data_IF_554577958820
#
_entry.id   IF_554577958820
#
_cell.length_a   1.000
_cell.length_b   1.000
_cell.length_c   1.000
_cell.angle_alpha   90.00
_cell.angle_beta   90.00
_cell.angle_gamma   90.00
#
_symmetry.space_group_name_H-M   'P 1'
#
loop_
_entity.id
_entity.type
_entity.pdbx_description
1 polymer ?
#
# COMPACT_ATOMS: atom_id res chain seq x y z
N UNK A 1 6.15 -22.82 -1.37
CA UNK A 1 5.84 -21.91 -0.49
C UNK A 1 5.72 -20.66 -1.13
N UNK A 2 6.83 -20.07 -2.01
CA UNK A 2 7.28 -18.92 -2.29
C UNK A 2 6.11 -18.37 -3.77
N UNK A 3 5.96 -19.51 -4.46
CA UNK A 3 4.79 -19.52 -5.85
C UNK A 3 3.90 -18.73 -5.00
N UNK A 4 2.93 -19.39 -4.02
CA UNK A 4 1.86 -19.11 -3.07
C UNK A 4 2.08 -17.94 -2.52
N UNK A 5 3.22 -17.84 -1.63
CA UNK A 5 3.08 -16.20 -0.99
C UNK A 5 2.88 -15.40 -2.24
N UNK A 6 3.42 -15.01 -3.30
CA UNK A 6 3.12 -14.44 -4.20
C UNK A 6 1.70 -13.97 -4.93
N UNK A 7 1.05 -15.56 -4.84
CA UNK A 7 -0.14 -15.69 -5.95
C UNK A 7 -1.07 -14.68 -4.61
N UNK A 8 -0.93 -15.15 -2.94
CA UNK A 8 -1.29 -14.63 -2.46
C UNK A 8 -1.24 -12.92 -2.15
N UNK A 9 0.22 -12.43 -2.54
CA UNK A 9 0.30 -10.67 -2.31
C UNK A 9 -0.85 -10.14 -3.79
N UNK A 10 -0.60 -10.89 -4.35
CA UNK A 10 -1.35 -10.49 -6.05
C UNK A 10 -2.86 -10.57 -5.95
N UNK A 11 -2.78 -11.58 -4.85
CA UNK A 11 -5.10 -11.39 -4.44
C UNK A 11 -5.31 -10.90 -3.36
N UNK A 12 -4.36 -10.82 -2.25
CA UNK A 12 -4.87 -10.13 -1.05
C UNK A 12 -5.08 -8.75 -1.17
N UNK A 13 -4.87 -7.99 -2.38
CA UNK A 13 -5.16 -6.33 -2.74
C UNK A 13 -6.73 -6.22 -3.41
N UNK A 14 -6.87 -7.65 -3.88
CA UNK A 14 -8.68 -7.61 -4.42
C UNK A 14 -9.83 -8.19 -3.36
N UNK A 15 -8.99 -8.86 -1.91
CA UNK A 15 -10.21 -9.25 -0.97
C UNK A 15 -10.80 -8.41 -0.34
N UNK A 16 -10.66 -7.35 -0.10
CA UNK A 16 -11.31 -5.55 -0.04
C UNK A 16 -12.15 -5.69 -0.82
N UNK A 17 -12.55 -6.56 -1.65
CA UNK A 17 -13.45 -5.97 -2.60
C UNK A 17 -14.79 -7.21 -2.55
N UNK A 18 -14.30 -8.18 -2.07
CA UNK A 18 -15.23 -9.05 -2.28
C UNK A 18 -16.49 -8.98 -1.62
N UNK A 19 -16.23 -8.31 -1.10
CA UNK A 19 -17.92 -7.35 -0.26
C UNK A 19 -17.89 -6.20 -0.58
N UNK A 20 -18.73 -6.11 -2.03
CA UNK A 20 -18.84 -4.78 -2.59
C UNK A 20 -20.13 -4.23 -3.14
N UNK A 21 -21.32 -3.85 -1.98
CA UNK A 21 -22.46 -3.58 -2.30
C UNK A 21 -22.94 -2.08 -3.51
N UNK A 22 -23.84 -2.08 -4.47
CA UNK A 22 -23.72 -1.26 -5.57
C UNK A 22 -24.17 0.39 -5.05
N UNK A 23 -22.64 0.94 -5.11
CA UNK A 23 -22.50 2.56 -4.50
C UNK A 23 -22.02 2.69 -2.89
N UNK A 24 -21.47 0.90 -2.80
CA UNK A 24 -21.22 0.87 -1.28
C UNK A 24 -22.39 1.05 -0.53
N UNK A 25 -23.22 0.79 -0.62
CA UNK A 25 -24.81 0.74 0.01
C UNK A 25 -24.81 0.00 1.02
N UNK A 26 -24.70 0.18 2.26
CA UNK A 26 -24.78 -0.38 3.56
C UNK A 26 -25.81 -0.96 3.78
N UNK A 27 -27.07 -1.01 3.21
CA UNK A 27 -28.10 -1.56 3.39
C UNK A 27 -28.50 -2.78 2.51
N UNK A 28 -27.73 -2.94 1.90
CA UNK A 28 -27.04 -4.47 1.52
C UNK A 28 -26.56 -5.46 2.72
N UNK A 29 -26.25 -4.93 3.74
CA UNK A 29 -25.41 -5.89 4.89
C UNK A 29 -26.91 -5.60 6.13
N UNK A 30 -26.68 -4.40 6.02
CA UNK A 30 -27.84 -3.98 7.59
C UNK A 30 -29.05 -4.80 7.12
N UNK A 31 -29.65 -5.03 6.05
CA UNK A 31 -31.04 -6.02 6.12
C UNK A 31 -30.59 -7.23 6.53
N UNK A 32 -29.58 -7.74 7.03
CA UNK A 32 -29.49 -8.81 7.53
C UNK A 32 -29.14 -9.06 9.23
N UNK A 33 -29.33 -7.62 9.67
CA UNK A 33 -28.45 -7.44 10.92
C UNK A 33 -27.44 -7.16 11.57
N UNK A 34 -26.38 -7.33 10.50
CA UNK A 34 -25.20 -6.68 10.26
C UNK A 34 -24.33 -5.17 10.07
N UNK A 35 -23.29 -4.89 9.75
CA UNK A 35 -22.59 -4.23 9.75
C UNK A 35 -21.29 -4.71 8.64
N UNK A 36 -20.99 -3.26 8.18
CA UNK A 36 -19.46 -3.68 7.23
C UNK A 36 -18.28 -4.06 8.24
N UNK A 37 -18.17 -3.89 9.71
CA UNK A 37 -17.16 -4.04 10.37
C UNK A 37 -17.18 -5.45 10.95
N UNK A 38 -18.33 -5.82 11.17
CA UNK A 38 -18.58 -7.43 11.74
C UNK A 38 -18.25 -8.23 11.02
N UNK A 39 -18.79 -8.26 9.39
CA UNK A 39 -18.43 -8.72 8.06
C UNK A 39 -17.03 -8.92 7.65
N UNK A 40 -16.48 -6.88 8.13
CA UNK A 40 -15.15 -7.32 7.33
C UNK A 40 -13.74 -8.18 8.35
N UNK A 41 -14.17 -8.18 9.69
CA UNK A 41 -13.43 -8.91 10.83
C UNK A 41 -13.41 -10.55 10.75
N UNK A 42 -14.38 -10.97 10.19
CA UNK A 42 -15.42 -12.23 9.91
C UNK A 42 -14.64 -12.70 9.27
N UNK A 43 -14.35 -12.28 7.92
CA UNK A 43 -13.98 -12.53 6.70
C UNK A 43 -12.44 -12.40 6.59
N UNK A 44 -11.47 -11.26 7.49
CA UNK A 44 -10.07 -11.73 7.73
C UNK A 44 -9.65 -12.68 8.50
N UNK A 45 -10.81 -12.86 9.48
CA UNK A 45 -10.40 -13.78 11.15
C UNK A 45 -10.59 -15.13 9.96
N UNK A 46 -11.41 -15.21 9.40
CA UNK A 46 -11.98 -16.31 8.42
C UNK A 46 -10.93 -17.11 7.10
N UNK A 47 -10.33 -16.03 6.58
CA UNK A 47 -9.29 -16.01 6.03
C UNK A 47 -7.78 -16.41 6.31
N UNK A 48 -7.63 -15.75 7.83
CA UNK A 48 -6.44 -16.01 7.93
C UNK A 48 -6.37 -17.60 8.66
N UNK A 49 -7.28 -18.10 9.35
CA UNK A 49 -7.40 -19.28 10.05
C UNK A 49 -7.50 -20.14 9.21
N UNK A 50 -7.86 -20.09 7.99
CA UNK A 50 -8.20 -20.60 6.80
C UNK A 50 -6.27 -21.22 6.28
N UNK A 51 -5.63 -20.13 5.61
CA UNK A 51 -4.70 -19.94 5.69
C UNK A 51 -3.83 -20.96 6.23
N UNK A 52 -4.10 -20.30 7.61
CA UNK A 52 -2.94 -21.17 8.93
C UNK A 52 -3.37 -22.58 9.18
N UNK A 53 -4.76 -23.21 8.77
CA UNK A 53 -4.85 -24.88 9.28
C UNK A 53 -4.50 -25.03 7.77
N UNK A 54 -4.24 -24.53 7.07
CA UNK A 54 -3.81 -24.90 5.22
C UNK A 54 -1.38 -24.78 5.15
N UNK A 55 -1.54 -24.95 6.43
CA UNK A 55 0.01 -24.51 6.61
C UNK A 55 0.53 -23.81 6.26
N UNK A 56 -0.25 -22.15 6.04
CA UNK A 56 -0.22 -20.81 5.15
C UNK A 56 0.51 -19.74 5.92
N UNK A 57 0.31 -20.28 7.34
CA UNK A 57 0.24 -19.02 7.99
C UNK A 57 1.19 -17.71 8.24
N UNK A 58 0.30 -16.31 7.87
CA UNK A 58 0.84 -15.21 6.93
C UNK A 58 2.49 -14.50 7.60
N UNK A 59 2.49 -15.11 9.19
CA UNK A 59 3.83 -14.32 9.66
C UNK A 59 4.90 -15.34 8.98
N UNK A 60 4.86 -17.11 8.65
CA UNK A 60 5.50 -17.42 8.36
C UNK A 60 5.65 -17.51 6.71
N UNK A 61 4.97 -16.71 6.06
CA UNK A 61 5.47 -16.30 4.48
C UNK A 61 6.45 -15.34 3.99
N UNK A 62 7.02 -15.64 2.79
CA UNK A 62 8.58 -15.58 2.43
C UNK A 62 8.31 -13.99 1.67
N UNK A 63 9.13 -12.86 2.16
CA UNK A 63 8.81 -11.71 1.36
C UNK A 63 8.06 -10.53 2.19
N UNK A 64 7.48 -9.46 1.69
CA UNK A 64 6.74 -8.80 2.23
C UNK A 64 5.63 -9.29 3.38
N UNK A 65 5.23 -8.70 4.40
CA UNK A 65 3.81 -8.77 4.68
C UNK A 65 2.69 -8.53 3.80
N UNK A 66 1.66 -9.33 4.09
CA UNK A 66 0.58 -9.51 3.12
C UNK A 66 -0.57 -8.10 3.84
N UNK A 67 -0.38 -8.46 4.82
CA UNK A 67 -1.89 -7.50 6.12
C UNK A 67 -0.41 -6.17 6.70
N UNK A 68 -0.74 -5.29 6.68
CA UNK A 68 -0.18 -4.09 7.15
C UNK A 68 0.06 -4.25 8.83
N UNK A 69 1.44 -4.45 9.42
CA UNK A 69 1.76 -4.90 10.49
C UNK A 69 1.48 -3.88 11.09
N UNK A 70 0.84 -4.21 13.07
CA UNK A 70 0.61 -2.87 13.79
C UNK A 70 -0.55 -2.41 13.89
N UNK A 71 -1.90 -3.30 13.33
CA UNK A 71 -3.09 -2.77 13.66
C UNK A 71 -3.81 -4.08 13.55
N UNK A 72 -5.11 -3.87 14.32
CA UNK A 72 -5.92 -4.39 14.81
C UNK A 72 -7.39 -5.34 13.42
N UNK A 73 -7.56 -6.40 13.75
CA UNK A 73 -8.34 -6.69 12.98
C UNK A 73 -9.48 -5.83 12.05
N UNK A 74 -9.89 -4.66 12.90
CA UNK A 74 -11.03 -3.46 12.49
C UNK A 74 -10.31 -3.07 11.56
N UNK A 75 -9.10 -2.25 12.02
CA UNK A 75 -8.12 -1.55 11.33
C UNK A 75 -7.93 -1.20 9.98
N UNK A 76 -7.67 -3.10 10.06
CA UNK A 76 -7.30 -4.08 8.38
C UNK A 76 -8.77 -3.89 7.64
N UNK A 77 -9.27 -4.30 7.78
CA UNK A 77 -10.61 -3.91 7.75
C UNK A 77 -11.45 -2.92 7.32
N UNK A 78 -11.52 -1.78 7.82
CA UNK A 78 -11.77 -0.65 7.50
C UNK A 78 -11.13 -0.15 6.79
N UNK A 79 -9.37 0.22 6.62
CA UNK A 79 -8.65 0.13 6.08
C UNK A 79 -8.52 0.36 5.01
N UNK A 80 -8.24 -1.32 4.58
CA UNK A 80 -8.74 -1.76 3.25
C UNK A 80 -10.33 -1.67 2.37
N UNK A 81 -11.27 -1.34 3.24
CA UNK A 81 -12.44 -0.57 2.61
C UNK A 81 -12.50 0.96 1.94
N UNK A 82 -11.69 1.37 2.66
CA UNK A 82 -11.48 2.86 2.38
C UNK A 82 -10.24 3.03 1.29
N UNK A 83 -9.65 1.80 1.12
CA UNK A 83 -8.62 2.42 0.08
C UNK A 83 -9.23 1.61 -1.50
N UNK A 84 -10.16 0.54 -1.13
CA UNK A 84 -11.01 0.11 -1.74
C UNK A 84 -12.19 1.02 -2.57
N UNK A 85 -12.70 1.96 -2.01
CA UNK A 85 -13.76 2.62 -1.94
C UNK A 85 -13.20 3.86 -2.82
N UNK A 86 -11.91 3.76 -2.20
CA UNK A 86 -10.93 5.23 -2.70
C UNK A 86 -10.06 4.70 -4.36
N UNK A 87 -10.04 3.38 -5.07
CA UNK A 87 -9.91 2.66 -6.43
C UNK A 87 -8.32 2.64 -5.98
N UNK A 88 -8.00 2.77 -4.94
CA UNK A 88 -6.29 2.24 -4.59
C UNK A 88 -5.86 0.98 -5.03
N UNK A 89 -6.66 0.09 -4.36
CA UNK A 89 -6.88 -1.50 -4.16
C UNK A 89 -8.11 -1.87 -5.06
N UNK A 90 -7.59 -3.20 -4.84
CA UNK A 90 -8.89 -3.89 -6.22
C UNK A 90 -9.02 -3.32 -7.32
N UNK A 91 -9.85 -4.44 -8.15
CA UNK A 91 -10.61 -3.46 -9.66
C UNK A 91 -10.78 -2.26 -9.23
N UNK A 92 -10.91 -1.49 -9.93
CA UNK A 92 -10.62 0.00 -10.22
C UNK A 92 -11.62 0.61 -11.71
N UNK A 93 -12.67 1.31 -11.06
CA UNK A 93 -13.50 1.97 -12.20
C UNK A 93 -13.32 3.62 -12.15
N UNK A 94 -12.19 3.66 -12.88
CA UNK A 94 -12.26 5.39 -12.82
C UNK A 94 -11.11 5.53 -12.49
N UNK A 95 -10.28 6.72 -12.30
CA UNK A 95 -8.93 7.67 -11.02
C UNK A 95 -9.44 6.90 -9.90
N UNK A 96 -8.53 6.80 -9.54
CA UNK A 96 -8.17 7.26 -7.71
C UNK A 96 -8.41 8.22 -7.11
N UNK A 97 -9.01 8.28 -5.95
CA UNK A 97 -9.78 9.49 -5.12
C UNK A 97 -8.23 9.97 -4.05
N UNK A 98 -7.68 10.81 -4.61
CA UNK A 98 -6.91 11.72 -3.74
C UNK A 98 -6.74 12.95 -2.92
N UNK A 99 -7.92 13.02 -2.00
CA UNK A 99 -8.57 13.71 -0.79
C UNK A 99 -7.31 13.38 -0.21
N UNK A 100 -7.25 14.30 0.75
CA UNK A 100 -6.02 14.32 2.14
C UNK A 100 -6.04 13.00 2.57
N UNK A 101 -7.28 12.70 3.12
CA UNK A 101 -7.52 11.40 4.21
C UNK A 101 -6.85 10.36 3.24
N UNK A 102 -7.27 9.86 2.04
CA UNK A 102 -6.93 8.99 1.23
C UNK A 102 -5.26 9.01 0.82
N UNK A 103 -4.73 10.18 0.41
CA UNK A 103 -3.37 10.30 0.23
C UNK A 103 -2.47 10.01 1.67
N UNK A 104 -2.97 10.40 2.77
CA UNK A 104 -2.50 10.07 4.02
C UNK A 104 -2.47 8.81 4.45
N UNK A 105 -3.48 7.96 4.49
CA UNK A 105 -3.93 6.39 4.18
C UNK A 105 -2.70 5.63 3.59
N UNK A 106 -2.51 6.17 2.11
CA UNK A 106 -2.13 5.37 1.54
C UNK A 106 -0.34 5.78 1.83
N UNK A 107 0.20 6.43 2.09
CA UNK A 107 1.26 6.85 2.87
C UNK A 107 1.74 5.98 4.23
N UNK A 108 0.51 6.22 5.11
CA UNK A 108 1.14 5.35 6.41
C UNK A 108 1.26 3.66 5.71
N UNK A 109 0.70 3.06 4.75
CA UNK A 109 0.12 1.96 4.32
C UNK A 109 1.97 1.27 3.99
N UNK A 110 2.33 2.48 3.13
CA UNK A 110 3.39 2.54 2.47
C UNK A 110 4.84 2.19 3.57
N UNK A 111 4.63 3.01 4.69
CA UNK A 111 5.13 3.35 5.49
C UNK A 111 5.00 1.97 6.50
N UNK A 112 4.21 1.20 6.85
CA UNK A 112 4.09 0.09 7.34
C UNK A 112 4.26 -1.35 6.71
N UNK A 113 4.65 -0.94 5.09
CA UNK A 113 5.42 -2.03 4.40
C UNK A 113 6.79 -1.93 4.37
N UNK A 114 7.70 -1.20 4.53
CA UNK A 114 9.11 -0.87 4.45
C UNK A 114 9.54 -2.31 4.79
N UNK A 115 10.42 -2.91 3.96
CA UNK A 115 11.04 -4.01 4.14
C UNK A 115 12.19 -4.08 5.59
N UNK A 116 11.97 -4.60 6.39
CA UNK A 116 13.26 -4.30 7.53
C UNK A 116 14.31 -4.72 7.27
N UNK A 117 14.40 -5.97 6.16
CA UNK A 117 15.61 -5.95 5.85
C UNK A 117 15.89 -4.82 4.07
N UNK A 118 15.55 -4.14 4.40
CA UNK A 118 15.97 -3.19 2.97
C UNK A 118 17.73 -2.91 3.10
N UNK A 119 18.47 -2.52 4.05
CA UNK A 119 19.81 -2.55 3.85
C UNK A 119 20.55 -0.99 3.65
N UNK A 120 19.69 -0.40 4.17
CA UNK A 120 19.91 1.16 4.05
C UNK A 120 20.71 0.94 5.30
N UNK A 121 22.25 1.85 5.29
CA UNK A 121 23.34 2.26 6.29
C UNK A 121 23.02 2.96 7.41
N UNK A 122 22.05 3.72 6.85
CA UNK A 122 22.24 5.27 7.61
C UNK A 122 20.11 5.52 7.20
N UNK A 123 19.58 6.72 8.17
CA UNK A 123 18.26 7.57 7.54
C UNK A 123 18.91 7.93 6.17
N UNK A 124 17.51 7.44 5.78
CA UNK A 124 17.33 8.21 3.96
C UNK A 124 15.92 8.60 3.67
N UNK A 125 16.13 9.54 3.18
CA UNK A 125 14.65 10.25 2.77
C UNK A 125 14.61 10.35 1.43
N UNK A 126 12.99 9.40 1.41
CA UNK A 126 12.30 9.59 -0.24
C UNK A 126 11.22 10.72 -0.08
N UNK A 127 11.12 11.74 -0.84
CA UNK A 127 10.29 12.72 -1.39
C UNK A 127 9.57 12.26 -2.47
N UNK A 128 8.29 12.20 -2.68
CA UNK A 128 7.49 12.45 -3.85
C UNK A 128 6.62 13.68 -4.04
N UNK A 129 7.36 14.28 -5.10
CA UNK A 129 7.14 15.50 -5.56
C UNK A 129 5.90 15.50 -7.02
N UNK A 130 4.34 15.67 -6.56
CA UNK A 130 3.41 15.53 -7.08
C UNK A 130 3.22 16.31 -8.50
N UNK A 131 3.17 15.74 -9.71
CA UNK A 131 2.83 16.65 -11.02
C UNK A 131 1.27 17.09 -10.88
N UNK A 132 0.42 17.07 -9.81
CA UNK A 132 -0.97 16.87 -9.49
C UNK A 132 -1.14 18.33 -8.38
N UNK A 133 -1.32 19.61 -8.91
CA UNK A 133 -1.69 20.80 -8.18
C UNK A 133 -2.06 20.75 -6.76
N UNK A 134 -2.69 19.79 -7.01
CA UNK A 134 -3.99 19.12 -5.63
C UNK A 134 -3.38 18.45 -4.54
N UNK A 135 -2.00 17.80 -5.10
CA UNK A 135 -1.64 16.52 -4.14
C UNK A 135 -0.10 17.38 -3.56
N UNK A 136 -0.31 17.81 -2.44
CA UNK A 136 1.03 18.22 -1.71
C UNK A 136 2.27 17.14 -2.01
N UNK A 137 3.14 17.61 -1.80
CA UNK A 137 4.29 16.71 -1.21
C UNK A 137 4.29 16.23 -0.46
N UNK A 138 4.99 14.98 -0.22
CA UNK A 138 5.22 13.98 1.07
C UNK A 138 6.34 13.77 1.04
N UNK A 139 6.65 12.70 2.12
CA UNK A 139 8.38 11.89 2.30
C UNK A 139 8.24 11.33 3.71
N UNK A 140 8.90 10.39 2.96
CA UNK A 140 9.34 8.83 3.98
C UNK A 140 10.75 8.82 4.01
N UNK A 141 10.94 9.26 5.99
CA UNK A 141 12.22 8.86 6.32
C UNK A 141 12.05 7.47 7.14
N UNK A 142 13.08 6.63 5.97
CA UNK A 142 13.01 5.30 6.62
C UNK A 142 14.49 5.13 7.19
N UNK A 143 13.96 4.58 8.69
CA UNK A 143 15.38 4.31 9.54
C UNK A 143 15.12 2.98 10.32
N UNK A 144 16.17 2.18 10.66
CA UNK A 144 16.05 0.95 11.00
C UNK A 144 15.12 0.83 12.20
N UNK A 145 14.23 0.49 11.86
CA UNK A 145 13.34 -0.07 13.45
C UNK A 145 12.28 1.58 13.68
N UNK A 146 12.22 2.47 12.76
CA UNK A 146 11.21 3.67 12.71
C UNK A 146 10.93 4.41 11.37
N UNK A 147 10.50 4.28 10.18
CA UNK A 147 10.19 4.73 9.85
C UNK A 147 8.78 5.90 9.73
N UNK A 148 9.04 7.19 9.49
CA UNK A 148 7.85 8.37 9.86
C UNK A 148 8.13 8.51 8.02
N UNK A 149 6.37 8.97 7.82
CA UNK A 149 5.88 9.83 6.80
C UNK A 149 5.00 10.92 7.32
N UNK A 150 5.84 11.95 6.53
CA UNK A 150 5.03 13.17 6.88
C UNK A 150 4.56 14.13 5.59
N UNK A 151 3.47 14.84 5.49
CA UNK A 151 3.61 16.15 4.84
C UNK A 151 4.34 16.87 4.44
N UNK A 152 4.76 17.38 3.37
CA UNK A 152 5.41 18.39 3.00
C UNK A 152 6.38 18.16 2.26
N UNK A 153 7.56 18.88 2.09
CA UNK A 153 8.69 18.60 1.46
C UNK A 153 9.87 18.41 2.73
N UNK A 154 10.82 17.55 2.84
CA UNK A 154 11.97 17.55 3.65
C UNK A 154 13.13 18.45 3.45
N UNK A 155 13.89 18.58 4.38
CA UNK A 155 15.01 19.57 4.29
C UNK A 155 15.80 19.48 3.32
N UNK A 156 16.25 17.78 3.56
CA UNK A 156 16.97 17.24 2.46
C UNK A 156 16.77 15.89 2.61
N UNK A 157 16.17 15.72 1.10
CA UNK A 157 15.81 14.39 0.68
C UNK A 157 16.95 13.88 0.24
N UNK A 158 16.92 12.40 0.39
CA UNK A 158 18.42 11.74 -0.20
C UNK A 158 17.70 11.52 -2.10
N UNK A 159 16.50 11.38 -1.97
CA UNK A 159 15.83 10.77 -3.63
C UNK A 159 14.42 11.35 -3.41
N UNK A 160 14.49 12.41 -4.74
CA UNK A 160 13.01 13.05 -5.14
C UNK A 160 12.56 12.22 -6.13
N UNK A 161 11.11 11.76 -6.21
CA UNK A 161 10.67 11.26 -6.88
C UNK A 161 9.61 11.66 -7.49
N UNK A 162 9.46 12.18 -8.95
CA UNK A 162 8.46 13.33 -9.47
C UNK A 162 8.02 12.14 -10.20
N UNK A 163 6.38 12.45 -10.45
CA UNK A 163 5.50 11.79 -11.25
C UNK A 163 3.94 12.23 -10.43
N UNK A 164 2.96 11.81 -11.75
CA UNK A 164 1.73 11.85 -10.95
C UNK A 164 1.17 11.03 -9.82
N UNK A 165 -0.12 11.22 -9.14
CA UNK A 165 -1.16 10.71 -8.27
C UNK A 165 -1.07 9.31 -8.59
N UNK A 166 -1.77 9.78 -9.91
CA UNK A 166 -2.32 7.93 -10.58
C UNK A 166 -1.01 7.13 -10.82
N UNK A 167 -0.12 7.87 -11.53
CA UNK A 167 1.09 6.50 -11.51
C UNK A 167 1.57 6.16 -10.20
N UNK A 168 1.92 6.88 -8.92
CA UNK A 168 2.68 6.18 -8.09
C UNK A 168 1.23 5.91 -7.63
N UNK A 169 0.09 5.42 -7.41
CA UNK A 169 -0.88 4.61 -6.96
C UNK A 169 -0.95 3.35 -8.40
N UNK A 170 -0.58 3.57 -9.25
CA UNK A 170 -0.10 2.54 -10.27
C UNK A 170 0.88 1.53 -9.84
N UNK A 171 1.63 2.38 -9.62
CA UNK A 171 2.96 1.80 -9.05
C UNK A 171 3.12 0.79 -7.71
N UNK A 172 2.48 1.42 -7.05
CA UNK A 172 1.88 0.67 -5.68
C UNK A 172 1.14 -0.56 -5.68
N UNK A 173 -0.18 0.02 -6.71
CA UNK A 173 -0.73 -1.33 -7.35
C UNK A 173 -0.30 -2.42 -7.78
N UNK A 174 1.03 -2.25 -7.97
CA UNK A 174 1.43 -2.95 -9.27
C UNK A 174 0.91 -3.18 -10.61
N UNK A 175 -0.26 -2.12 -11.06
CA UNK A 175 -0.84 -1.79 -12.57
C UNK A 175 0.47 -1.14 -13.24
N UNK A 176 1.39 -0.66 -12.83
CA UNK A 176 2.17 0.42 -13.72
C UNK A 176 3.54 -0.20 -13.46
N UNK A 177 4.90 -0.66 -14.04
CA UNK A 177 5.86 -1.64 -13.88
C UNK A 177 6.79 0.45 -13.81
N UNK A 178 7.72 0.46 -12.54
CA UNK A 178 8.33 1.49 -12.40
C UNK A 178 9.67 1.67 -13.37
N UNK A 179 10.01 0.77 -13.69
CA UNK A 179 11.16 1.32 -14.61
C UNK A 179 10.65 1.17 -15.92
N UNK A 180 9.18 0.93 -16.47
CA UNK A 180 8.76 1.20 -17.72
C UNK A 180 8.44 2.88 -17.65
N UNK A 181 7.73 3.16 -15.88
CA UNK A 181 7.39 4.24 -15.71
C UNK A 181 8.62 5.69 -15.50
N UNK A 182 10.12 4.94 -15.76
CA UNK A 182 11.24 5.81 -15.65
C UNK A 182 11.91 5.98 -17.13
N UNK A 183 11.19 4.69 -17.46
CA UNK A 183 12.13 4.90 -19.19
C UNK A 183 11.31 5.50 -19.88
N UNK A 184 9.78 5.80 -19.73
CA UNK A 184 8.73 6.79 -20.07
C UNK A 184 8.78 8.62 -19.62
N UNK A 185 9.58 8.67 -18.68
CA UNK A 185 10.01 9.85 -18.04
C UNK A 185 8.55 10.65 -17.50
N UNK A 186 7.57 9.24 -17.03
CA UNK A 186 6.58 9.21 -16.20
C UNK A 186 6.76 9.23 -14.59
N UNK A 187 8.28 8.41 -14.30
CA UNK A 187 8.52 8.99 -12.70
C UNK A 187 10.44 8.96 -13.36
N UNK A 188 10.05 10.43 -12.67
CA UNK A 188 11.89 10.82 -12.54
C UNK A 188 12.37 11.17 -11.45
N UNK A 189 12.67 9.84 -11.20
CA UNK A 189 14.23 10.33 -9.68
C UNK A 189 14.98 10.85 -10.07
N UNK A 190 15.43 11.97 -8.75
CA UNK A 190 16.58 12.68 -8.79
C UNK A 190 17.06 12.78 -6.70
N UNK A 191 18.49 12.33 -7.50
CA UNK A 191 19.40 12.73 -6.04
C UNK A 191 20.21 11.05 -5.75
N UNK A 192 20.26 10.86 -5.21
CA UNK A 192 21.17 9.83 -4.64
C UNK A 192 20.98 8.45 -5.09
N UNK A 193 21.97 7.76 -6.37
CA UNK A 193 21.61 6.96 -7.18
C UNK A 193 21.94 5.36 -5.72
N UNK A 194 22.47 5.20 -4.85
CA UNK A 194 22.45 4.25 -3.99
C UNK A 194 20.59 4.32 -3.47
N UNK A 195 20.41 5.44 -3.12
CA UNK A 195 19.43 5.32 -2.27
C UNK A 195 18.03 4.36 -4.07
N UNK A 196 18.35 5.13 -4.98
CA UNK A 196 17.14 4.49 -5.73
C UNK A 196 17.28 3.15 -6.01
N UNK A 197 18.80 2.59 -6.41
CA UNK A 197 19.06 1.62 -5.99
C UNK A 197 18.51 0.72 -5.05
N UNK A 198 18.43 1.26 -3.89
CA UNK A 198 17.76 0.35 -2.86
C UNK A 198 16.24 0.25 -2.71
N UNK A 199 15.30 1.14 -3.83
CA UNK A 199 14.16 1.59 -3.93
C UNK A 199 13.36 0.33 -3.53
N UNK A 200 13.78 -0.58 -4.52
CA UNK A 200 12.83 -1.90 -5.01
C UNK A 200 13.39 -3.08 -3.63
N UNK A 201 14.34 -2.50 -2.85
CA UNK A 201 14.86 -3.62 -1.68
C UNK A 201 13.82 -3.20 -0.49
N UNK A 202 13.81 -1.97 -0.50
CA UNK A 202 12.88 -1.05 0.75
C UNK A 202 11.20 -1.31 0.45
N UNK A 203 10.63 -1.27 -0.94
CA UNK A 203 9.37 -1.87 -1.18
C UNK A 203 9.94 -3.00 -2.08
N UNK A 204 9.89 -4.26 -1.48
CA UNK A 204 10.09 -5.58 -2.46
C UNK A 204 8.90 -5.70 -3.22
N UNK A 205 8.55 -5.93 -4.26
CA UNK A 205 7.28 -6.32 -4.78
C UNK A 205 6.67 -8.33 -4.75
N UNK A 206 5.78 -8.23 -4.66
CA UNK A 206 4.63 -9.55 -3.91
C UNK A 206 5.33 -10.80 -4.96
#
# INVERSE_FOLDING_TARGET
PRAVARILREVTRYTAQVLMPPGWDERYITVFGATYDEVGVEGLTSMTTKLRSAGLALEGLPGPALLPPGLSPLEISQRGRALAKAGVIGVREGPSMRDPETVAMLFDTIRRQVNPNHGLRRPTTFQWEFTDPDVSTWHLTVNNGRSVVEPGAAPKPDLRLRLSYQDWVDIVGERLDPLRAMASGRLRPRGNPLALARLGKVFPRG
#
